data_IF_390422269343
#
_entry.id   IF_390422269343
#
_cell.length_a   1.000
_cell.length_b   1.000
_cell.length_c   1.000
_cell.angle_alpha   90.00
_cell.angle_beta   90.00
_cell.angle_gamma   90.00
#
_symmetry.space_group_name_H-M   'P 1'
#
loop_
_entity.id
_entity.type
_entity.pdbx_description
1 polymer ?
#
# COMPACT_ATOMS: atom_id res chain seq x y z
N UNK A 1 7.80 -8.18 -35.18
CA UNK A 1 7.82 -7.46 -34.08
C UNK A 1 6.46 -7.41 -33.60
N UNK A 2 5.98 -7.87 -32.74
CA UNK A 2 4.68 -7.77 -32.07
C UNK A 2 4.87 -8.17 -30.27
N UNK A 3 5.48 -7.33 -29.53
CA UNK A 3 5.25 -7.00 -28.21
C UNK A 3 4.01 -6.61 -27.61
N UNK A 4 3.42 -6.51 -26.85
CA UNK A 4 2.38 -5.87 -26.36
C UNK A 4 2.35 -6.15 -24.76
N UNK A 5 2.29 -4.61 -24.09
CA UNK A 5 2.43 -4.57 -22.87
C UNK A 5 1.06 -3.93 -22.46
N UNK A 6 1.15 -4.61 -21.53
CA UNK A 6 -0.48 -4.16 -20.84
C UNK A 6 -0.46 -3.51 -19.43
N UNK A 7 -0.58 -2.48 -19.39
CA UNK A 7 -0.37 -1.74 -18.48
C UNK A 7 -1.72 -2.21 -17.00
N UNK A 8 -0.58 -2.14 -15.96
CA UNK A 8 -1.50 -2.93 -15.08
C UNK A 8 -1.70 -2.06 -13.07
N UNK A 9 -0.95 -0.70 -13.98
CA UNK A 9 -0.54 0.35 -12.72
C UNK A 9 -0.19 1.48 -12.86
N UNK A 10 0.39 2.46 -11.84
CA UNK A 10 1.32 3.43 -12.11
C UNK A 10 2.64 3.55 -12.91
N UNK A 11 2.57 4.15 -13.99
CA UNK A 11 4.06 4.02 -15.05
C UNK A 11 3.56 2.63 -16.13
N UNK A 12 2.12 2.05 -15.69
CA UNK A 12 2.07 0.95 -16.99
C UNK A 12 2.82 -0.51 -15.48
N UNK A 13 3.28 -0.32 -14.34
CA UNK A 13 3.42 -1.64 -13.66
C UNK A 13 2.59 -2.25 -12.78
N UNK A 14 2.48 -3.62 -12.70
CA UNK A 14 2.49 -4.08 -11.63
C UNK A 14 2.29 -4.12 -10.09
N UNK A 15 2.11 -2.87 -9.61
CA UNK A 15 2.18 -2.24 -8.21
C UNK A 15 1.12 -0.99 -7.77
N UNK A 16 0.88 -0.99 -6.51
CA UNK A 16 0.70 -0.16 -6.08
C UNK A 16 1.78 1.82 -6.25
N UNK A 17 0.83 2.72 -6.54
CA UNK A 17 1.18 4.40 -6.07
C UNK A 17 2.21 4.21 -4.65
N UNK A 18 2.89 3.56 -4.33
CA UNK A 18 3.36 3.73 -2.65
C UNK A 18 4.42 4.93 -2.62
N UNK A 19 4.93 5.15 -3.80
CA UNK A 19 5.86 6.38 -4.01
C UNK A 19 5.46 7.91 -4.24
N UNK A 20 4.98 8.11 -4.41
CA UNK A 20 4.36 9.23 -5.02
C UNK A 20 5.03 10.86 -4.71
N UNK A 21 5.74 10.74 -5.87
CA UNK A 21 6.50 12.21 -5.61
C UNK A 21 5.90 13.46 -5.46
N UNK A 22 4.48 13.46 -6.28
CA UNK A 22 3.67 14.84 -6.02
C UNK A 22 3.12 14.59 -4.11
N UNK A 23 3.60 13.67 -3.93
CA UNK A 23 2.89 13.55 -2.13
C UNK A 23 3.81 13.73 -1.17
N UNK A 24 5.19 14.27 -1.74
CA UNK A 24 6.24 14.43 -1.12
C UNK A 24 6.79 13.40 -0.76
N UNK A 25 7.17 11.90 -1.37
CA UNK A 25 7.46 10.59 -1.32
C UNK A 25 8.95 11.46 -1.61
N UNK A 26 10.33 11.08 -1.75
CA UNK A 26 11.58 11.01 -1.87
C UNK A 26 12.25 10.28 -1.92
N UNK A 27 13.24 9.56 -2.49
CA UNK A 27 14.22 8.67 -2.25
C UNK A 27 15.32 8.45 -0.62
N UNK A 28 15.34 7.92 0.02
CA UNK A 28 15.10 6.55 -0.16
C UNK A 28 13.76 6.42 0.95
N UNK A 29 13.24 6.98 0.85
CA UNK A 29 11.65 6.38 2.12
C UNK A 29 11.30 5.49 1.47
N UNK A 30 10.39 5.24 2.86
CA UNK A 30 9.93 3.54 2.40
C UNK A 30 8.40 3.15 2.27
N UNK A 31 8.30 4.55 1.58
CA UNK A 31 6.54 4.78 1.13
C UNK A 31 5.44 4.78 1.81
N UNK A 32 4.40 4.10 1.35
CA UNK A 32 2.72 3.86 2.36
C UNK A 32 1.98 3.38 1.69
N UNK A 33 1.39 2.21 2.72
CA UNK A 33 0.36 1.29 1.98
C UNK A 33 -0.65 2.34 0.95
N UNK A 34 -1.11 1.70 -0.20
CA UNK A 34 -2.32 2.48 -1.17
C UNK A 34 -3.56 1.66 -1.16
N UNK A 35 -3.92 1.21 0.16
CA UNK A 35 -5.53 0.20 0.36
C UNK A 35 -6.28 0.51 0.98
N UNK A 36 -6.33 2.00 0.89
CA UNK A 36 -7.10 2.74 2.31
C UNK A 36 -8.33 3.59 1.49
N UNK A 37 -9.16 2.74 0.19
CA UNK A 37 -9.56 2.85 -0.05
C UNK A 37 -11.21 2.35 -0.21
N UNK A 38 -12.42 2.80 -0.23
CA UNK A 38 -13.61 2.31 0.54
C UNK A 38 -13.89 0.24 0.38
N UNK A 39 -13.38 0.37 -1.08
CA UNK A 39 -13.52 -0.75 -1.51
C UNK A 39 -12.65 -2.37 -1.26
N UNK A 40 -11.23 -1.41 -1.42
CA UNK A 40 -9.99 -2.47 -0.71
C UNK A 40 -10.45 -2.68 0.93
N UNK A 41 -10.93 -1.53 1.54
CA UNK A 41 -11.01 -1.62 3.01
C UNK A 41 -12.23 -2.47 3.46
N UNK A 42 -13.17 -2.39 2.29
CA UNK A 42 -14.83 -3.61 2.27
C UNK A 42 -14.51 -4.92 2.21
N UNK A 43 -13.67 -4.96 1.10
CA UNK A 43 -12.61 -6.56 0.63
C UNK A 43 -11.60 -6.74 1.96
N UNK A 44 -11.18 -6.58 2.69
CA UNK A 44 -10.13 -6.92 3.99
C UNK A 44 -10.99 -6.87 5.06
N UNK A 45 -11.99 -5.97 5.37
CA UNK A 45 -13.02 -6.60 6.44
C UNK A 45 -13.82 -7.46 6.18
N UNK A 46 -14.61 -7.79 5.11
CA UNK A 46 -14.94 -9.45 4.60
C UNK A 46 -14.11 -10.32 5.01
N UNK A 47 -12.83 -10.59 4.50
CA UNK A 47 -11.64 -11.29 4.82
C UNK A 47 -11.45 -11.72 6.32
N UNK A 48 -11.31 -10.67 7.12
CA UNK A 48 -10.78 -10.48 8.05
C UNK A 48 -12.10 -10.98 9.29
N UNK A 49 -13.26 -10.93 9.41
CA UNK A 49 -14.45 -11.34 9.42
C UNK A 49 -14.60 -13.12 9.14
N UNK A 50 -14.39 -13.67 7.76
CA UNK A 50 -14.52 -15.17 7.72
C UNK A 50 -13.41 -15.29 8.54
N UNK A 51 -12.45 -14.80 9.02
CA UNK A 51 -10.67 -15.48 9.92
C UNK A 51 -11.51 -15.38 11.47
N UNK A 52 -12.54 -14.54 11.83
CA UNK A 52 -12.83 -14.25 13.54
C UNK A 52 -12.27 -13.38 13.36
N UNK A 53 -11.38 -12.08 12.91
CA UNK A 53 -10.72 -10.98 12.84
C UNK A 53 -11.66 -9.88 12.74
N UNK A 54 -11.14 -8.62 13.81
CA UNK A 54 -11.24 -7.65 13.49
C UNK A 54 -11.18 -6.98 12.24
N UNK A 55 -11.25 -5.55 11.63
CA UNK A 55 -10.28 -4.94 10.93
C UNK A 55 -8.92 -4.28 11.09
N UNK A 56 -9.43 -4.15 12.93
CA UNK A 56 -8.18 -3.25 13.90
C UNK A 56 -7.25 -4.31 13.98
N UNK A 57 -7.89 -5.51 13.96
CA UNK A 57 -6.46 -7.02 13.97
C UNK A 57 -5.82 -6.94 12.47
N UNK A 58 -6.05 -6.74 11.67
CA UNK A 58 -5.78 -6.66 10.61
C UNK A 58 -4.88 -5.70 9.55
N UNK A 59 -5.52 -4.69 9.92
CA UNK A 59 -4.95 -3.42 9.14
C UNK A 59 -3.52 -2.81 9.79
N UNK A 60 -2.49 -2.72 9.35
CA UNK A 60 -1.44 -2.36 9.62
C UNK A 60 -1.24 -0.71 10.78
N UNK A 61 -1.00 -0.45 12.02
CA UNK A 61 -0.54 0.28 12.41
C UNK A 61 0.56 0.48 12.81
N UNK A 62 0.98 2.62 12.88
CA UNK A 62 2.34 2.53 13.17
C UNK A 62 3.55 2.33 11.99
N UNK A 63 2.98 2.50 10.72
CA UNK A 63 3.71 2.16 9.07
C UNK A 63 4.43 3.43 9.25
N UNK A 64 4.54 4.35 9.73
CA UNK A 64 5.05 5.59 9.34
C UNK A 64 4.54 6.69 8.04
N UNK A 65 5.86 7.04 7.41
CA UNK A 65 5.30 7.77 6.28
C UNK A 65 5.74 7.83 5.19
N UNK A 66 5.51 8.41 3.84
CA UNK A 66 6.33 7.75 2.18
C UNK A 66 7.91 8.39 2.80
N UNK A 67 8.62 9.33 3.64
CA UNK A 67 9.69 9.75 4.00
C UNK A 67 10.64 9.09 4.86
N UNK A 68 9.69 8.21 6.12
CA UNK A 68 10.24 6.99 7.52
C UNK A 68 11.14 6.81 6.98
N UNK A 69 12.30 6.56 7.61
CA UNK A 69 13.23 5.43 7.73
C UNK A 69 12.68 3.86 8.29
N UNK A 70 12.91 2.99 7.60
CA UNK A 70 12.34 1.42 8.44
C UNK A 70 12.61 1.82 9.78
N UNK A 71 13.74 1.90 10.42
CA UNK A 71 14.00 1.32 11.54
C UNK A 71 13.31 2.91 13.01
N UNK A 72 12.27 3.74 12.04
CA UNK A 72 11.68 4.75 12.56
C UNK A 72 10.48 3.94 12.97
N UNK A 73 9.81 2.71 12.60
CA UNK A 73 8.94 2.39 12.50
C UNK A 73 8.48 1.40 12.95
N UNK A 74 7.47 0.76 13.74
CA UNK A 74 6.80 -0.39 14.58
C UNK A 74 6.53 -1.30 13.77
N UNK A 75 6.10 -1.24 12.56
CA UNK A 75 5.52 -2.26 11.60
C UNK A 75 6.81 -2.82 10.46
N UNK A 76 8.23 -2.08 10.35
CA UNK A 76 9.09 -2.42 9.03
C UNK A 76 10.53 -3.40 9.58
#
# INVERSE_FOLDING_TARGET
MSEVEIGLGPCGELRYPSYPEKRGWNYPGIGEFQCYDKYLKKNLSERAKARGLSLSEVMPENTGGYVSMPDETEFL
#
